data_IF_447476211626
#
_entry.id   IF_447476211626
#
_cell.length_a   1.000
_cell.length_b   1.000
_cell.length_c   1.000
_cell.angle_alpha   90.00
_cell.angle_beta   90.00
_cell.angle_gamma   90.00
#
_symmetry.space_group_name_H-M   'P 1'
#
loop_
_entity.id
_entity.type
_entity.pdbx_description
1 polymer ?
#
# COMPACT_ATOMS: atom_id res chain seq x y z
N UNK A 1 -43.12 -3.74 -49.72
CA UNK A 1 -42.90 -2.76 -48.55
C UNK A 1 -42.80 -3.51 -47.51
N UNK A 2 -41.94 -3.64 -46.26
CA UNK A 2 -41.88 -4.31 -45.07
C UNK A 2 -41.94 -3.19 -44.53
N UNK A 3 -42.72 -3.34 -43.43
CA UNK A 3 -43.06 -2.60 -41.81
C UNK A 3 -41.68 -1.90 -41.29
N UNK A 4 -41.28 -1.19 -40.90
CA UNK A 4 -40.09 -0.26 -40.63
C UNK A 4 -40.16 -0.34 -38.61
N UNK A 5 -39.25 -1.73 -38.38
CA UNK A 5 -39.37 -2.09 -37.28
C UNK A 5 -38.99 -0.90 -36.32
N UNK A 6 -39.82 -0.37 -34.83
CA UNK A 6 -39.85 0.83 -34.15
C UNK A 6 -38.21 0.04 -33.15
N UNK A 7 -37.37 0.90 -33.25
CA UNK A 7 -36.16 0.51 -32.19
C UNK A 7 -36.47 1.48 -31.10
N UNK A 8 -37.27 0.47 -29.84
CA UNK A 8 -37.29 0.67 -28.63
C UNK A 8 -35.74 1.06 -28.00
N UNK A 9 -35.51 2.34 -27.93
CA UNK A 9 -34.16 2.16 -27.20
C UNK A 9 -34.97 2.76 -25.96
N UNK A 10 -34.63 2.12 -24.64
CA UNK A 10 -34.75 2.35 -22.86
C UNK A 10 -34.68 3.60 -22.60
N UNK A 11 -35.39 5.06 -23.39
CA UNK A 11 -35.24 6.43 -22.06
C UNK A 11 -34.97 5.98 -20.21
N UNK A 12 -33.70 5.57 -20.07
CA UNK A 12 -33.27 6.30 -18.85
C UNK A 12 -32.90 7.54 -18.42
N UNK A 13 -33.22 8.04 -18.43
CA UNK A 13 -33.40 9.97 -18.09
C UNK A 13 -31.69 9.99 -17.26
N UNK A 14 -30.26 10.08 -18.24
CA UNK A 14 -28.98 10.17 -18.06
C UNK A 14 -29.08 11.74 -17.80
N UNK A 15 -29.60 12.60 -16.27
CA UNK A 15 -29.10 13.39 -15.22
C UNK A 15 -27.50 13.42 -16.14
N UNK A 16 -27.17 14.28 -16.85
CA UNK A 16 -25.82 14.86 -16.93
C UNK A 16 -25.64 16.07 -15.80
N UNK A 17 -24.72 14.97 -15.00
CA UNK A 17 -24.52 15.86 -13.86
C UNK A 17 -23.30 17.15 -13.89
N UNK A 18 -23.90 18.06 -13.63
CA UNK A 18 -22.80 19.18 -14.04
C UNK A 18 -21.53 19.12 -13.46
N UNK A 19 -20.75 19.17 -14.72
CA UNK A 19 -19.08 18.91 -14.83
C UNK A 19 -18.41 19.93 -13.97
N UNK A 20 -18.80 19.70 -12.57
CA UNK A 20 -18.10 20.29 -11.24
C UNK A 20 -16.58 20.11 -11.87
N UNK A 21 -15.80 21.22 -11.26
CA UNK A 21 -14.14 21.11 -11.43
C UNK A 21 -14.03 20.28 -10.63
N UNK A 22 -13.27 19.13 -10.65
CA UNK A 22 -13.07 17.90 -9.98
C UNK A 22 -11.90 18.72 -8.98
N UNK A 23 -13.07 18.50 -7.69
CA UNK A 23 -12.21 18.98 -6.72
C UNK A 23 -11.36 17.62 -6.63
N UNK A 24 -10.22 17.86 -6.93
CA UNK A 24 -8.84 17.07 -6.87
C UNK A 24 -9.21 16.94 -5.10
N UNK A 25 -9.92 15.82 -4.92
CA UNK A 25 -9.56 14.57 -3.47
C UNK A 25 -8.34 15.14 -2.18
N UNK A 26 -8.25 15.98 -1.84
CA UNK A 26 -6.77 16.83 -0.93
C UNK A 26 -6.28 15.42 -0.52
N UNK A 27 -4.63 16.03 -0.80
CA UNK A 27 -3.85 14.95 -0.65
C UNK A 27 -3.68 13.95 -2.20
N UNK A 28 -4.46 13.67 -2.93
CA UNK A 28 -3.71 12.91 -3.83
C UNK A 28 -2.37 13.46 -4.69
N UNK A 29 -1.55 12.60 -4.98
CA UNK A 29 -0.60 12.78 -5.73
C UNK A 29 -0.27 12.31 -7.54
N UNK A 30 -1.06 13.56 -7.69
CA UNK A 30 -1.01 13.43 -9.62
C UNK A 30 0.06 13.34 -10.34
N UNK A 31 1.20 13.48 -9.88
CA UNK A 31 2.79 13.55 -10.19
C UNK A 31 3.67 12.31 -9.62
N UNK A 32 3.73 11.45 -9.73
CA UNK A 32 4.88 10.49 -9.07
C UNK A 32 6.15 11.14 -10.00
N UNK A 33 7.48 10.66 -9.52
CA UNK A 33 8.94 10.66 -10.18
C UNK A 33 8.84 9.74 -11.32
N UNK A 34 9.58 9.94 -12.41
CA UNK A 34 9.65 9.76 -13.54
C UNK A 34 9.64 7.98 -13.51
N UNK A 35 10.91 7.30 -12.75
CA UNK A 35 10.49 6.01 -12.12
C UNK A 35 9.51 4.98 -11.77
N UNK A 36 8.51 5.98 -11.57
CA UNK A 36 7.14 5.70 -10.18
C UNK A 36 5.72 6.12 -11.18
N UNK A 37 6.21 6.70 -13.03
CA UNK A 37 5.17 7.52 -14.06
C UNK A 37 4.02 6.46 -13.64
N UNK A 38 4.08 5.14 -14.23
CA UNK A 38 3.10 4.16 -14.82
C UNK A 38 3.16 2.93 -14.17
N UNK A 39 2.57 2.04 -14.40
CA UNK A 39 2.46 0.88 -14.16
C UNK A 39 4.08 -0.31 -14.77
N UNK A 40 4.21 0.02 -15.59
CA UNK A 40 5.15 -0.52 -16.72
C UNK A 40 6.51 -0.09 -15.86
N UNK A 41 6.74 1.30 -15.26
CA UNK A 41 7.92 1.62 -14.39
C UNK A 41 8.29 1.21 -13.61
N UNK A 42 6.71 1.20 -12.73
CA UNK A 42 6.65 0.48 -11.47
C UNK A 42 6.98 -1.08 -11.39
N UNK A 43 6.78 -1.94 -12.56
CA UNK A 43 6.98 -3.38 -12.43
C UNK A 43 8.64 -3.49 -12.63
N UNK A 44 9.64 -2.60 -13.59
CA UNK A 44 10.65 -2.91 -13.73
C UNK A 44 11.57 -2.45 -12.20
N UNK A 45 11.07 -1.16 -11.06
CA UNK A 45 11.55 -0.69 -10.47
C UNK A 45 11.17 -1.87 -9.00
N UNK A 46 9.72 -2.44 -9.43
CA UNK A 46 10.05 -3.29 -8.16
C UNK A 46 10.79 -4.41 -8.01
N UNK A 47 10.83 -4.85 -9.67
CA UNK A 47 11.74 -6.07 -9.96
C UNK A 47 13.50 -6.07 -9.34
N UNK A 48 14.02 -4.70 -9.63
CA UNK A 48 14.64 -4.26 -9.64
C UNK A 48 15.57 -4.02 -8.07
N UNK A 49 14.35 -3.57 -7.17
CA UNK A 49 14.89 -2.86 -5.58
C UNK A 49 14.20 -3.78 -4.96
N UNK A 50 13.54 -4.78 -5.12
CA UNK A 50 13.46 -5.68 -4.10
C UNK A 50 13.88 -7.25 -4.64
N UNK A 51 14.36 -7.18 -5.88
CA UNK A 51 15.51 -8.11 -6.30
C UNK A 51 14.84 -9.39 -6.82
N UNK A 52 13.77 -9.44 -7.08
CA UNK A 52 12.63 -10.56 -7.21
C UNK A 52 13.43 -11.11 -8.47
N UNK A 53 12.70 -12.79 -7.93
CA UNK A 53 13.12 -13.65 -9.12
C UNK A 53 12.12 -14.15 -10.22
N UNK A 54 11.09 -13.07 -10.24
CA UNK A 54 9.39 -13.16 -10.53
C UNK A 54 9.44 -11.85 -11.50
N UNK A 55 8.72 -11.76 -12.56
CA UNK A 55 8.03 -10.54 -12.92
C UNK A 55 6.23 -10.14 -12.81
N UNK A 56 6.44 -8.87 -11.33
CA UNK A 56 5.49 -8.80 -10.87
C UNK A 56 3.87 -8.53 -11.61
N UNK A 57 2.79 -8.79 -11.33
CA UNK A 57 2.09 -9.05 -12.38
C UNK A 57 1.32 -7.32 -12.60
N UNK A 58 0.74 -7.23 -13.71
CA UNK A 58 0.39 -5.88 -14.21
C UNK A 58 -0.65 -5.29 -13.01
N UNK A 59 -1.73 -5.76 -12.70
CA UNK A 59 -2.67 -5.60 -11.41
C UNK A 59 -1.75 -4.91 -10.37
N UNK A 60 -1.15 -5.99 -9.71
CA UNK A 60 -0.18 -5.32 -8.67
C UNK A 60 0.52 -4.26 -8.92
N UNK A 61 1.67 -3.72 -9.92
CA UNK A 61 1.86 -2.27 -9.87
C UNK A 61 1.19 -1.39 -10.70
N UNK A 62 -0.14 -1.70 -11.13
CA UNK A 62 -1.05 -0.84 -10.86
C UNK A 62 -1.65 -0.60 -9.52
N UNK A 63 -1.85 -1.36 -8.73
CA UNK A 63 -2.05 -1.13 -7.35
C UNK A 63 -1.07 0.00 -6.68
N UNK A 64 -0.11 -0.74 -6.52
CA UNK A 64 1.12 0.12 -5.91
C UNK A 64 1.36 1.44 -6.54
N UNK A 65 1.14 1.78 -7.99
CA UNK A 65 1.17 3.20 -8.24
C UNK A 65 0.06 3.68 -7.64
N UNK A 66 -1.33 3.45 -7.51
CA UNK A 66 -2.43 4.07 -7.04
C UNK A 66 -2.41 4.42 -5.45
N UNK A 67 -1.70 3.28 -4.99
CA UNK A 67 -0.90 3.77 -3.47
C UNK A 67 -0.40 4.40 -3.00
N UNK A 68 1.05 4.51 -4.17
CA UNK A 68 1.66 6.07 -4.22
C UNK A 68 1.39 7.39 -4.53
N UNK A 69 0.00 7.42 -5.37
CA UNK A 69 -0.70 8.47 -5.47
C UNK A 69 -1.31 8.34 -4.01
N UNK A 70 -1.59 8.16 -3.41
CA UNK A 70 -2.16 7.89 -1.93
C UNK A 70 -3.93 8.26 -2.31
N UNK A 71 -4.26 6.87 -3.21
CA UNK A 71 -5.19 6.42 -3.22
C UNK A 71 -5.50 5.33 -2.17
N UNK A 72 -6.72 5.49 -1.09
CA UNK A 72 -7.26 4.00 -0.83
C UNK A 72 -7.24 2.93 -1.51
N UNK A 73 -7.25 1.91 -1.25
CA UNK A 73 -7.49 0.53 -2.39
C UNK A 73 -7.82 -0.57 -1.37
N UNK A 74 -8.39 -1.76 -2.09
CA UNK A 74 -9.36 -2.90 -1.33
C UNK A 74 -8.21 -3.79 -2.32
N UNK A 75 -7.44 -4.80 -1.78
CA UNK A 75 -6.97 -6.01 -2.84
C UNK A 75 -7.32 -6.90 -2.45
N UNK A 76 -8.26 -8.21 -3.22
CA UNK A 76 -8.61 -9.17 -3.02
C UNK A 76 -7.58 -10.39 -3.92
N UNK A 77 -7.29 -11.04 -3.31
CA UNK A 77 -5.77 -11.93 -4.06
C UNK A 77 -6.33 -13.26 -2.94
N UNK A 78 -6.16 -14.41 -3.64
CA UNK A 78 -5.87 -15.61 -3.31
C UNK A 78 -4.67 -16.08 -2.59
N UNK A 79 -4.26 -16.70 -1.45
CA UNK A 79 -2.54 -17.16 -0.90
C UNK A 79 -1.82 -17.46 -2.28
N UNK A 80 -0.46 -17.08 -1.91
CA UNK A 80 0.58 -17.65 -2.61
C UNK A 80 0.08 -16.28 -4.19
N UNK A 81 -0.65 -15.31 -3.99
CA UNK A 81 -0.49 -14.20 -5.19
C UNK A 81 0.07 -13.23 -4.80
N UNK A 82 1.15 -13.47 -4.04
CA UNK A 82 2.67 -12.20 -3.95
C UNK A 82 0.97 -10.73 -3.33
N UNK A 83 0.75 -11.31 -2.42
CA UNK A 83 -0.33 -10.43 -1.50
C UNK A 83 0.51 -9.09 -0.71
N UNK A 84 1.49 -9.79 -0.36
CA UNK A 84 2.76 -8.88 0.12
C UNK A 84 3.63 -7.81 -0.73
N UNK A 85 4.22 -8.12 -1.51
CA UNK A 85 4.28 -7.13 -2.58
C UNK A 85 4.17 -6.15 -2.57
N UNK A 86 2.86 -5.66 -2.44
CA UNK A 86 1.98 -4.87 -2.01
C UNK A 86 2.53 -3.57 -1.10
N UNK A 87 2.59 -3.84 -0.20
CA UNK A 87 3.24 -3.43 0.97
C UNK A 87 4.47 -2.81 1.05
N UNK A 88 4.97 -3.91 0.83
CA UNK A 88 6.56 -4.06 0.68
C UNK A 88 7.38 -3.30 -0.56
N UNK A 89 6.76 -3.25 -1.48
CA UNK A 89 6.78 -2.32 -2.75
C UNK A 89 6.90 -1.32 -2.46
N UNK A 90 5.25 -0.97 -1.66
CA UNK A 90 5.44 0.48 -1.73
C UNK A 90 6.00 1.18 -0.41
N UNK A 91 6.63 0.27 0.21
CA UNK A 91 7.59 0.50 1.39
C UNK A 91 9.43 0.94 1.24
N UNK A 92 9.28 0.06 -0.02
CA UNK A 92 10.78 0.50 -0.96
C UNK A 92 10.73 1.55 -2.04
N UNK A 93 9.54 1.81 -2.09
CA UNK A 93 9.27 3.07 -3.61
C UNK A 93 9.60 4.09 -2.92
N UNK A 94 8.81 4.61 -1.61
CA UNK A 94 8.34 5.21 -1.14
C UNK A 94 10.12 5.85 -0.81
N UNK A 95 10.71 5.01 -0.36
CA UNK A 95 12.05 5.59 0.32
C UNK A 95 12.68 5.89 2.04
N UNK A 96 13.16 6.67 2.12
CA UNK A 96 13.83 6.84 2.93
C UNK A 96 12.69 7.83 3.67
N UNK A 97 12.20 8.05 5.44
CA UNK A 97 11.70 8.75 6.00
C UNK A 97 10.29 8.80 5.82
N UNK A 98 9.93 7.62 5.61
CA UNK A 98 8.05 7.30 5.43
C UNK A 98 8.17 5.86 6.41
N UNK A 99 7.42 5.19 6.95
CA UNK A 99 7.03 3.98 7.30
C UNK A 99 5.76 3.59 6.74
N UNK A 100 5.64 2.26 6.26
CA UNK A 100 4.52 1.11 6.04
C UNK A 100 4.06 0.51 7.22
N UNK A 101 2.72 0.82 7.93
CA UNK A 101 2.61 0.03 8.99
C UNK A 101 1.30 -1.34 8.12
N UNK A 102 1.93 -2.43 8.61
CA UNK A 102 0.77 -3.33 8.61
C UNK A 102 0.68 -3.96 9.66
N UNK A 103 -1.36 -4.37 9.35
CA UNK A 103 -1.63 -4.64 10.52
C UNK A 103 -1.95 -6.00 10.82
N UNK A 104 -1.43 -7.27 11.20
CA UNK A 104 -1.65 -8.41 10.62
C UNK A 104 -2.12 -9.04 12.37
N UNK A 105 -3.22 -10.11 12.16
CA UNK A 105 -4.21 -10.46 13.24
C UNK A 105 -3.27 -11.55 14.28
N UNK A 106 -1.91 -12.11 13.85
CA UNK A 106 -1.20 -13.09 14.40
C UNK A 106 0.43 -12.40 14.76
N UNK A 107 1.04 -13.07 16.09
CA UNK A 107 2.55 -12.39 16.08
C UNK A 107 3.31 -13.61 15.26
N UNK A 108 2.68 -14.92 14.82
CA UNK A 108 3.52 -15.78 14.00
C UNK A 108 3.54 -15.02 12.58
N UNK A 109 2.43 -14.52 11.80
CA UNK A 109 3.00 -13.68 11.12
C UNK A 109 3.34 -13.03 10.71
N UNK A 110 3.34 -11.76 11.38
CA UNK A 110 3.96 -10.60 11.17
C UNK A 110 5.66 -10.91 11.90
N UNK A 111 5.98 -11.86 12.17
CA UNK A 111 7.74 -12.44 12.54
C UNK A 111 7.94 -12.85 10.72
N UNK A 112 7.42 -13.56 10.47
CA UNK A 112 7.30 -14.28 9.18
C UNK A 112 7.48 -13.44 7.80
N UNK A 113 6.03 -12.75 8.28
CA UNK A 113 6.62 -10.95 7.12
C UNK A 113 7.60 -10.08 7.47
N UNK A 114 7.79 -10.30 8.31
CA UNK A 114 9.03 -8.88 8.75
C UNK A 114 10.40 -9.84 8.27
N UNK A 115 10.81 -11.11 8.12
CA UNK A 115 12.15 -11.95 7.46
C UNK A 115 11.93 -11.86 6.21
N UNK A 116 10.81 -12.14 5.71
CA UNK A 116 10.35 -12.18 4.37
C UNK A 116 10.81 -10.37 3.27
N UNK A 117 10.58 -9.56 4.25
CA UNK A 117 10.97 -8.02 4.13
C UNK A 117 11.97 -7.83 3.76
N UNK A 118 12.87 -8.36 5.44
CA UNK A 118 14.00 -8.10 5.53
C UNK A 118 15.22 -8.56 4.51
N UNK A 119 14.96 -9.74 3.54
CA UNK A 119 15.72 -10.34 2.75
C UNK A 119 15.43 -9.90 1.62
N UNK A 120 14.37 -9.34 1.09
CA UNK A 120 13.90 -8.40 0.22
C UNK A 120 14.71 -7.17 0.17
N UNK A 121 15.14 -6.65 1.16
CA UNK A 121 16.00 -5.30 1.87
C UNK A 121 15.22 -4.00 2.17
N UNK A 122 14.08 -3.94 2.14
CA UNK A 122 13.35 -3.49 3.75
C UNK A 122 13.64 -3.25 4.78
N UNK A 123 13.95 -2.19 5.78
CA UNK A 123 14.56 -2.33 6.97
C UNK A 123 13.24 -2.45 7.54
N UNK A 124 12.90 -3.82 7.79
CA UNK A 124 11.29 -4.33 8.48
C UNK A 124 11.73 -4.56 9.75
N UNK A 125 10.40 -4.00 10.67
CA UNK A 125 10.52 -4.10 12.28
C UNK A 125 9.13 -5.25 12.63
N UNK A 126 9.40 -6.10 13.25
CA UNK A 126 7.61 -6.16 14.07
C UNK A 126 7.92 -5.91 15.80
N UNK A 127 6.80 -5.55 15.95
CA UNK A 127 6.04 -4.93 17.31
C UNK A 127 4.91 -5.52 17.65
N UNK A 128 5.02 -6.46 18.75
CA UNK A 128 4.58 -7.39 19.55
C UNK A 128 4.30 -6.56 21.11
N UNK A 129 3.13 -7.58 21.63
CA UNK A 129 3.46 -7.29 23.30
C UNK A 129 4.63 -8.37 24.00
N UNK A 130 5.45 -8.79 23.22
CA UNK A 130 6.53 -9.68 23.78
C UNK A 130 7.72 -8.57 23.72
N UNK A 131 7.94 -7.54 23.12
CA UNK A 131 8.92 -6.76 22.63
C UNK A 131 8.58 -4.77 22.24
N UNK A 132 7.37 -4.89 22.90
CA UNK A 132 7.00 -3.48 22.81
C UNK A 132 8.14 -3.11 24.34
N UNK A 133 8.51 -3.92 24.72
CA UNK A 133 9.32 -2.75 26.61
C UNK A 133 10.55 -2.59 25.84
N UNK A 134 11.34 -3.04 24.58
CA UNK A 134 12.73 -2.57 24.10
C UNK A 134 12.42 -1.14 23.74
N UNK A 135 13.47 -0.71 24.51
CA UNK A 135 13.73 1.42 23.72
C UNK A 135 13.99 1.34 22.54
N UNK A 136 14.97 0.36 21.85
CA UNK A 136 15.88 0.10 20.79
C UNK A 136 14.90 0.05 19.50
N UNK A 137 14.11 -0.76 19.44
CA UNK A 137 12.90 -0.94 18.53
C UNK A 137 12.17 0.27 18.12
N UNK A 138 11.86 1.16 19.35
CA UNK A 138 11.29 2.50 19.23
C UNK A 138 12.33 3.14 18.47
N UNK A 139 13.12 3.21 18.79
CA UNK A 139 14.49 4.32 17.95
C UNK A 139 14.08 3.81 16.78
N UNK A 140 14.70 2.43 16.28
CA UNK A 140 14.59 2.06 15.12
C UNK A 140 13.56 2.33 14.26
N UNK A 141 12.37 2.24 14.86
CA UNK A 141 11.24 2.80 14.28
C UNK A 141 11.08 4.27 13.46
N UNK A 142 11.47 4.65 14.49
CA UNK A 142 11.76 6.54 14.16
C UNK A 142 12.89 6.76 13.06
N UNK A 143 14.08 5.95 13.14
CA UNK A 143 15.28 6.32 12.26
C UNK A 143 15.63 5.72 10.79
N UNK A 144 15.23 4.31 11.00
CA UNK A 144 15.70 3.62 10.15
C UNK A 144 14.29 2.35 9.22
N UNK A 145 13.07 2.41 9.91
CA UNK A 145 12.46 1.50 9.32
C UNK A 145 11.75 2.46 8.45
N UNK A 146 11.45 0.98 7.48
CA UNK A 146 10.26 1.45 6.31
C UNK A 146 8.81 1.10 6.22
N UNK A 147 9.07 -0.56 7.04
CA UNK A 147 7.75 -1.25 7.30
C UNK A 147 8.06 -2.28 8.49
N UNK A 148 6.74 -1.69 9.25
CA UNK A 148 6.77 -2.35 10.41
C UNK A 148 5.62 -3.18 10.55
N UNK A 149 5.47 -4.25 10.71
CA UNK A 149 4.00 -5.66 11.32
C UNK A 149 4.09 -5.53 12.59
N UNK A 150 2.61 -5.07 12.57
CA UNK A 150 2.29 -4.91 14.03
C UNK A 150 0.55 -5.79 14.29
N UNK A 151 0.32 -6.24 16.00
CA UNK A 151 -0.78 -6.20 15.54
C UNK A 151 -2.45 -5.08 15.77
N UNK A 152 -3.19 -5.76 15.68
CA UNK A 152 -4.46 -4.85 15.92
C UNK A 152 -4.51 -4.35 17.79
N UNK A 153 -4.34 -5.06 18.42
CA UNK A 153 -4.27 -4.72 19.87
C UNK A 153 -2.99 -3.72 20.00
N UNK A 154 -1.71 -4.09 19.21
CA UNK A 154 -0.65 -3.10 19.87
C UNK A 154 -0.78 -1.75 18.79
N UNK A 155 -1.43 -1.47 17.83
CA UNK A 155 -1.94 -0.10 17.57
C UNK A 155 -2.77 0.49 18.16
N UNK A 156 -3.68 -0.20 19.04
CA UNK A 156 -4.21 0.29 19.98
C UNK A 156 -3.96 0.76 21.25
N UNK A 157 -2.66 0.21 21.71
CA UNK A 157 -1.84 0.26 22.74
C UNK A 157 -1.10 1.88 23.11
N UNK A 158 -1.41 2.35 24.47
CA UNK A 158 -0.74 3.71 24.74
C UNK A 158 0.50 3.85 24.48
N UNK A 159 1.38 2.51 24.23
CA UNK A 159 2.91 2.47 23.92
C UNK A 159 2.83 2.95 22.70
N UNK A 160 2.12 2.38 21.41
CA UNK A 160 2.15 3.11 20.22
C UNK A 160 1.87 3.85 19.81
N UNK A 161 0.82 4.60 20.52
CA UNK A 161 0.45 6.35 20.66
C UNK A 161 1.26 7.12 21.11
N UNK A 162 1.75 6.73 22.50
CA UNK A 162 2.94 7.53 22.94
C UNK A 162 4.40 8.02 22.37
N UNK A 163 4.39 6.75 21.90
CA UNK A 163 5.94 6.29 20.82
C UNK A 163 5.96 6.88 19.49
N UNK A 164 5.38 6.36 18.54
CA UNK A 164 5.21 6.71 17.53
C UNK A 164 4.36 8.48 17.45
N UNK A 165 3.29 8.22 17.96
CA UNK A 165 2.38 10.11 18.03
C UNK A 165 3.13 10.20 19.20
N UNK A 166 3.82 11.52 19.20
CA UNK A 166 4.38 12.44 19.82
C UNK A 166 3.25 13.41 19.49
N UNK A 167 2.18 13.87 20.03
CA UNK A 167 1.58 14.91 20.31
C UNK A 167 2.46 15.76 20.26
N UNK A 168 2.45 16.79 19.68
CA UNK A 168 3.41 18.33 20.08
C UNK A 168 2.64 19.30 19.88
#
# INVERSE_FOLDING_TARGET
MPPKTSIYTPNTPRQKVPKSPSKTTQGIRTRLPDRLKDAKFIKETLKSELKLSFEPDDRQAHFVHHILQRYDGMCVAATGLGKSLLFEGKAKLVGKGQIVFVICPSKSLERDQMLHAQEKGPEALAIDEDTEKSPKLWEQLRTTAQIVYLSPEMVLSDAFRNKVWKDT
#
